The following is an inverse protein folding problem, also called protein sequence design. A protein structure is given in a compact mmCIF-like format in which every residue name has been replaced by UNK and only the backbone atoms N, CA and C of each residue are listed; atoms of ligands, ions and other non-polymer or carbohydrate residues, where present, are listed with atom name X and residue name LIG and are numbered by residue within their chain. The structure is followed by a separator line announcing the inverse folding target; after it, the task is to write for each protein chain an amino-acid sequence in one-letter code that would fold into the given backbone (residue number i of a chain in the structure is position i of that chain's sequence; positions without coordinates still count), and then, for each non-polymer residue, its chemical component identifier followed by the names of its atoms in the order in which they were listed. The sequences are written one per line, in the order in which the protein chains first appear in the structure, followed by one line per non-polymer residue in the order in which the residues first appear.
data_IF_185120810667
#
_entry.id   IF_185120810667
#
_cell.length_a   1.000
_cell.length_b   1.000
_cell.length_c   1.000
_cell.angle_alpha   90.00
_cell.angle_beta   90.00
_cell.angle_gamma   90.00
#
_symmetry.space_group_name_H-M   'P 1'
#
loop_
_entity.id
_entity.type
_entity.pdbx_description
1 polymer ?
#
# COMPACT_ATOMS: atom_id res chain seq x y z
N UNK A 1 0.63 10.97 -11.86
CA UNK A 1 0.41 10.01 -11.47
C UNK A 1 1.62 9.17 -10.64
N UNK A 2 1.92 7.84 -10.39
CA UNK A 2 3.21 7.22 -10.24
C UNK A 2 3.56 6.62 -11.17
N UNK A 3 2.46 6.31 -12.25
CA UNK A 3 2.71 5.96 -13.67
C UNK A 3 3.77 6.73 -14.57
N UNK A 4 3.02 7.78 -14.58
CA UNK A 4 3.33 8.62 -15.34
C UNK A 4 4.64 9.64 -14.87
N UNK A 5 5.17 9.20 -13.49
CA UNK A 5 6.41 10.09 -13.01
C UNK A 5 7.75 8.56 -13.14
N UNK A 6 7.13 7.35 -12.97
CA UNK A 6 8.43 6.13 -12.92
C UNK A 6 8.03 5.59 -14.49
N UNK A 7 7.30 5.65 -15.08
CA UNK A 7 7.08 4.99 -16.48
C UNK A 7 7.92 5.88 -17.63
N UNK A 8 7.20 6.33 -18.11
CA UNK A 8 7.41 7.08 -19.33
C UNK A 8 7.27 8.89 -19.76
N UNK A 9 7.58 9.54 -18.44
CA UNK A 9 7.91 11.33 -17.87
C UNK A 9 8.89 11.51 -19.18
N UNK A 10 10.10 10.58 -19.39
CA UNK A 10 11.19 11.45 -19.63
C UNK A 10 11.26 10.98 -21.29
N UNK A 11 10.44 10.17 -21.91
CA UNK A 11 9.96 9.51 -23.21
C UNK A 11 9.14 10.38 -23.76
N UNK A 12 7.95 10.59 -23.01
CA UNK A 12 6.99 11.37 -23.15
C UNK A 12 6.81 12.45 -23.73
N UNK A 13 7.07 13.20 -25.08
CA UNK A 13 6.66 14.48 -25.45
C UNK A 13 5.58 15.58 -25.02
N UNK A 14 4.53 14.81 -24.75
CA UNK A 14 3.20 15.67 -24.42
C UNK A 14 3.53 16.01 -22.97
N UNK A 15 3.85 14.59 -21.93
CA UNK A 15 4.34 14.94 -20.96
C UNK A 15 5.19 16.01 -20.53
N UNK A 16 6.51 16.21 -21.33
CA UNK A 16 7.46 17.13 -21.58
C UNK A 16 7.23 18.60 -21.44
N UNK A 17 5.76 18.31 -22.47
CA UNK A 17 5.60 20.16 -22.91
C UNK A 17 4.75 20.21 -22.09
N UNK A 18 3.83 19.43 -21.01
CA UNK A 18 2.92 19.86 -20.06
C UNK A 18 4.04 20.09 -18.63
N UNK A 19 5.19 19.51 -18.69
CA UNK A 19 5.69 19.99 -17.38
C UNK A 19 6.60 21.01 -17.62
N UNK A 20 7.01 21.71 -18.94
CA UNK A 20 7.77 23.00 -19.73
C UNK A 20 6.35 24.11 -18.83
N UNK A 21 5.39 23.77 -19.84
CA UNK A 21 3.59 24.64 -19.08
C UNK A 21 3.66 24.96 -18.04
N UNK A 22 3.67 24.40 -16.87
CA UNK A 22 3.76 23.65 -15.63
C UNK A 22 4.29 25.28 -14.74
N UNK A 23 3.77 25.76 -14.05
CA UNK A 23 4.30 26.94 -12.76
C UNK A 23 4.72 26.48 -11.77
N UNK A 24 4.20 25.25 -11.27
CA UNK A 24 5.06 24.41 -10.11
C UNK A 24 4.19 22.95 -10.41
N UNK A 25 4.43 22.03 -10.61
CA UNK A 25 4.80 20.55 -10.25
C UNK A 25 4.37 20.13 -8.65
N UNK A 26 3.56 19.26 -8.30
CA UNK A 26 3.28 18.04 -7.07
C UNK A 26 3.67 17.38 -7.47
N UNK A 27 4.16 16.83 -6.61
CA UNK A 27 4.86 15.12 -6.26
C UNK A 27 4.34 14.73 -5.19
N UNK A 28 3.25 13.50 -4.67
CA UNK A 28 2.74 13.27 -4.20
C UNK A 28 3.97 12.56 -2.31
N UNK A 29 4.96 12.61 -2.56
CA UNK A 29 5.77 12.18 -1.46
C UNK A 29 7.09 12.37 -2.07
N UNK A 30 8.26 13.07 -1.35
CA UNK A 30 9.71 13.23 -0.58
C UNK A 30 10.07 12.70 -2.53
N UNK A 31 10.65 11.51 -2.75
CA UNK A 31 11.36 11.05 -3.61
C UNK A 31 10.98 11.57 -5.00
N UNK A 32 9.40 11.65 -5.35
CA UNK A 32 9.01 12.01 -6.90
C UNK A 32 9.80 13.10 -7.04
N UNK A 33 9.99 14.38 -6.34
CA UNK A 33 11.40 14.81 -7.15
C UNK A 33 12.40 14.52 -7.51
N UNK A 34 13.16 13.69 -7.31
CA UNK A 34 14.11 12.83 -7.41
C UNK A 34 14.05 12.24 -8.73
N UNK A 35 12.76 11.93 -8.63
CA UNK A 35 12.60 10.96 -10.75
C UNK A 35 12.30 11.94 -11.61
N UNK A 36 12.06 13.35 -11.35
CA UNK A 36 11.90 14.09 -11.75
C UNK A 36 13.45 14.50 -12.82
N UNK A 37 13.49 15.08 -14.15
CA UNK A 37 14.89 15.79 -14.38
C UNK A 37 14.98 17.33 -13.91
N UNK A 38 16.21 17.74 -13.56
CA UNK A 38 16.70 18.62 -12.91
C UNK A 38 16.41 19.93 -12.63
N UNK A 39 15.88 20.39 -14.07
CA UNK A 39 15.27 21.65 -14.41
C UNK A 39 13.76 21.54 -13.99
N UNK A 40 13.53 20.56 -13.58
CA UNK A 40 11.70 20.47 -12.93
C UNK A 40 11.88 20.55 -11.59
N UNK A 41 13.07 20.10 -10.73
CA UNK A 41 13.05 20.01 -9.10
C UNK A 41 13.29 21.02 -8.60
N UNK A 42 13.38 22.22 -9.40
CA UNK A 42 13.48 23.54 -8.19
C UNK A 42 11.73 24.30 -8.36
N UNK A 43 10.91 24.11 -9.54
CA UNK A 43 9.89 23.89 -9.62
C UNK A 43 8.72 23.21 -8.83
N UNK A 44 8.99 22.03 -8.29
CA UNK A 44 8.51 20.93 -7.72
C UNK A 44 8.18 21.25 -6.38
N UNK A 45 7.46 20.97 -5.59
CA UNK A 45 6.82 20.46 -4.68
C UNK A 45 6.09 19.34 -4.13
N UNK A 46 6.56 18.82 -2.88
CA UNK A 46 5.30 17.81 -2.07
C UNK A 46 4.48 18.18 -1.52
N UNK A 47 3.17 17.93 -1.80
CA UNK A 47 2.47 17.80 -0.95
C UNK A 47 1.55 16.04 -1.16
N UNK A 48 1.37 15.75 0.40
CA UNK A 48 1.34 14.62 1.05
C UNK A 48 -0.50 14.33 0.65
N UNK A 49 -0.62 12.97 0.37
CA UNK A 49 -2.41 12.87 0.90
C UNK A 49 -2.52 12.98 1.91
N UNK A 50 -3.34 13.77 2.33
CA UNK A 50 -4.04 13.39 3.49
C UNK A 50 -5.17 12.46 3.23
N UNK A 51 -5.46 12.08 4.49
CA UNK A 51 -6.43 11.02 4.82
C UNK A 51 -7.53 11.33 6.49
N UNK A 52 -8.63 11.07 6.25
CA UNK A 52 -9.59 11.15 7.45
C UNK A 52 -9.36 10.31 8.52
N UNK A 53 -9.13 10.64 9.75
CA UNK A 53 -9.21 9.24 10.90
C UNK A 53 -10.12 8.77 10.81
N UNK A 54 -10.79 7.33 11.20
CA UNK A 54 -11.85 6.52 10.85
C UNK A 54 -12.81 7.50 11.87
N UNK A 55 -13.95 7.28 11.91
CA UNK A 55 -15.02 8.19 13.15
C UNK A 55 -15.54 7.40 14.44
N UNK A 56 -14.96 5.84 13.95
CA UNK A 56 -14.95 5.10 15.53
C UNK A 56 -13.74 4.05 15.16
N UNK A 57 -13.08 4.26 16.07
CA UNK A 57 -11.84 3.06 16.40
C UNK A 57 -12.82 1.69 16.07
N UNK A 58 -12.38 0.52 15.46
CA UNK A 58 -12.32 -0.43 14.93
C UNK A 58 -11.54 -1.50 16.07
N UNK A 59 -12.19 -2.56 17.04
CA UNK A 59 -11.23 -3.22 17.21
C UNK A 59 -11.27 -4.45 16.16
N UNK A 60 -9.66 -4.86 16.31
CA UNK A 60 -9.37 -6.17 15.47
C UNK A 60 -9.81 -7.38 15.70
N UNK A 61 -10.47 -8.47 14.65
CA UNK A 61 -10.95 -9.63 15.14
C UNK A 61 -10.07 -10.16 16.25
N UNK A 62 -10.88 -10.93 17.12
CA UNK A 62 -9.80 -11.78 18.00
C UNK A 62 -9.65 -12.66 17.29
N UNK A 63 -10.05 -13.68 16.84
CA UNK A 63 -9.83 -15.31 16.25
C UNK A 63 -8.57 -15.16 15.17
N UNK A 64 -9.07 -13.70 14.44
CA UNK A 64 -8.21 -14.19 13.36
C UNK A 64 -7.13 -12.92 12.92
N UNK A 65 -5.89 -13.40 12.33
CA UNK A 65 -5.22 -12.01 12.37
C UNK A 65 -5.27 -11.62 11.01
N UNK A 66 -6.20 -10.26 10.32
CA UNK A 66 -6.67 -9.70 8.97
C UNK A 66 -5.94 -9.22 8.83
N UNK A 67 -5.47 -9.56 7.28
CA UNK A 67 -4.38 -8.60 6.41
C UNK A 67 -5.35 -8.47 5.18
N UNK A 68 -4.94 -6.73 5.42
CA UNK A 68 -6.10 -5.95 4.03
C UNK A 68 -4.85 -5.73 3.23
N UNK A 69 -5.36 -6.48 1.66
CA UNK A 69 -4.83 -5.88 0.31
C UNK A 69 -5.56 -4.97 -0.32
N UNK A 70 -5.60 -3.21 -0.44
CA UNK A 70 -6.28 -2.51 -1.44
C UNK A 70 -5.71 -2.15 -2.39
N UNK A 71 -6.33 -2.30 -3.55
CA UNK A 71 -5.96 -2.03 -4.60
C UNK A 71 -6.65 -2.35 -6.05
N UNK A 72 -7.14 -1.82 -7.05
CA UNK A 72 -7.61 -2.90 -8.37
C UNK A 72 -6.49 -4.22 -8.93
N UNK A 73 -7.46 -4.74 -9.19
CA UNK A 73 -6.20 -5.95 -9.60
C UNK A 73 -5.58 -5.79 -11.08
N UNK A 74 -4.45 -5.03 -11.00
CA UNK A 74 -3.57 -4.91 -11.99
C UNK A 74 -2.16 -5.34 -12.07
N UNK A 75 -1.28 -5.07 -12.81
CA UNK A 75 0.00 -5.86 -12.76
C UNK A 75 0.71 -5.71 -11.97
N UNK A 76 0.84 -3.84 -12.39
CA UNK A 76 1.28 -2.80 -11.22
C UNK A 76 1.55 -2.76 -10.19
N UNK A 77 0.63 -3.62 -9.50
CA UNK A 77 -0.20 -3.64 -7.69
C UNK A 77 0.00 -4.91 -7.71
N UNK A 78 1.20 -5.86 -8.23
CA UNK A 78 1.20 -6.99 -7.60
C UNK A 78 0.23 -7.80 -6.89
N UNK A 79 -0.97 -7.70 -7.52
CA UNK A 79 -2.45 -7.88 -6.33
C UNK A 79 -2.91 -9.22 -5.54
N UNK A 80 -1.81 -10.24 -6.23
CA UNK A 80 -1.85 -11.43 -5.76
C UNK A 80 -0.66 -12.09 -5.02
N UNK A 81 0.58 -11.44 -4.89
CA UNK A 81 1.18 -11.09 -3.93
C UNK A 81 1.34 -11.17 -2.37
N UNK A 82 0.11 -11.10 -1.61
CA UNK A 82 0.16 -11.63 -0.44
C UNK A 82 -0.79 -12.51 -0.60
N UNK A 83 -1.45 -12.79 -1.41
CA UNK A 83 -2.44 -14.50 -1.49
C UNK A 83 -1.15 -15.20 -1.01
N UNK A 84 -0.21 -15.23 -2.47
CA UNK A 84 0.62 -16.25 -2.46
C UNK A 84 1.52 -16.50 -1.10
N UNK A 85 2.12 -15.46 -0.63
CA UNK A 85 2.71 -15.35 0.96
C UNK A 85 1.90 -16.06 2.09
N UNK A 86 0.53 -15.85 1.86
CA UNK A 86 0.02 -16.70 2.99
C UNK A 86 -0.22 -18.20 2.44
N UNK A 87 -0.41 -18.66 1.54
CA UNK A 87 0.04 -20.28 1.27
C UNK A 87 1.57 -21.10 2.20
N UNK A 88 2.17 -20.38 2.35
CA UNK A 88 3.82 -20.21 2.48
C UNK A 88 3.71 -20.53 4.24
N UNK A 89 2.57 -19.36 4.81
CA UNK A 89 2.24 -19.72 6.19
C UNK A 89 2.08 -21.20 7.08
N UNK A 90 2.20 -21.43 8.13
CA UNK A 90 1.99 -22.04 8.84
C UNK A 90 0.93 -22.84 9.46
N UNK A 91 0.19 -24.03 8.98
CA UNK A 91 -1.40 -24.25 9.39
C UNK A 91 -1.52 -23.80 10.58
N UNK A 92 -0.96 -23.29 11.56
CA UNK A 92 -1.51 -22.75 13.04
C UNK A 92 -1.59 -21.20 12.86
N UNK A 93 -0.92 -20.73 11.69
CA UNK A 93 -0.94 -18.99 11.79
C UNK A 93 -2.53 -18.78 12.07
N UNK A 94 -2.79 -17.69 11.80
CA UNK A 94 -4.14 -17.15 12.07
C UNK A 94 -4.36 -16.31 11.26
N UNK A 95 -3.55 -16.00 10.08
CA UNK A 95 -4.07 -15.11 9.22
C UNK A 95 -4.75 -15.30 8.17
N UNK A 96 -5.69 -14.57 7.55
CA UNK A 96 -6.68 -13.76 6.70
C UNK A 96 -6.42 -13.04 5.78
N UNK A 97 -6.59 -13.12 4.73
CA UNK A 97 -6.04 -11.87 3.71
C UNK A 97 -7.24 -11.92 2.68
N UNK A 98 -7.82 -10.65 3.62
CA UNK A 98 -8.99 -9.46 2.70
C UNK A 98 -8.53 -8.35 1.77
N UNK A 99 -8.73 -8.61 0.31
CA UNK A 99 -8.53 -8.29 -1.02
C UNK A 99 -9.51 -7.39 -1.52
N UNK A 100 -9.59 -6.19 -1.20
CA UNK A 100 -10.57 -4.93 -1.90
C UNK A 100 -10.33 -4.22 -2.53
N UNK A 101 -10.72 -4.98 -4.22
CA UNK A 101 -10.51 -4.30 -5.40
C UNK A 101 -10.94 -4.35 -6.95
N UNK A 102 -11.12 -3.81 -7.46
CA UNK A 102 -11.80 -4.35 -8.96
C UNK A 102 -10.86 -4.97 -9.73
N UNK A 103 -11.47 -6.27 -10.54
CA UNK A 103 -10.74 -6.81 -11.68
C UNK A 103 -10.95 -5.94 -12.61
N UNK A 104 -9.97 -5.43 -13.16
CA UNK A 104 -9.95 -4.15 -14.45
C UNK A 104 -10.03 -5.59 -15.69
N UNK A 105 -9.38 -6.68 -15.76
CA UNK A 105 -9.37 -7.42 -16.78
C UNK A 105 -10.35 -8.69 -16.76
N UNK A 106 -10.98 -9.70 -17.73
CA UNK A 106 -11.63 -10.77 -17.30
C UNK A 106 -10.58 -11.72 -16.80
N UNK A 107 -9.70 -11.89 -17.29
CA UNK A 107 -8.08 -12.71 -16.52
C UNK A 107 -7.76 -12.42 -15.39
N UNK A 108 -8.21 -11.40 -14.97
CA UNK A 108 -7.54 -11.22 -13.21
C UNK A 108 -8.85 -11.65 -12.55
N UNK A 109 -9.71 -11.23 -13.04
CA UNK A 109 -11.09 -11.83 -12.02
C UNK A 109 -10.87 -13.69 -11.94
N UNK A 110 -11.12 -14.16 -13.21
CA UNK A 110 -10.42 -15.84 -13.35
C UNK A 110 -9.62 -15.76 -12.40
N UNK A 111 -8.38 -15.68 -12.23
CA UNK A 111 -7.19 -15.45 -10.97
C UNK A 111 -7.77 -14.99 -9.93
N UNK A 112 -8.65 -13.84 -9.49
CA UNK A 112 -9.01 -14.11 -8.30
C UNK A 112 -10.19 -15.17 -7.40
N UNK A 113 -10.91 -14.98 -8.51
CA UNK A 113 -11.88 -16.64 -8.14
C UNK A 113 -11.29 -17.87 -7.62
N UNK A 114 -9.87 -18.22 -8.83
CA UNK A 114 -9.44 -19.48 -8.70
C UNK A 114 -8.38 -19.46 -7.42
N UNK A 115 -7.92 -18.12 -7.02
CA UNK A 115 -7.20 -17.81 -5.59
C UNK A 115 -8.20 -17.92 -4.64
N UNK A 116 -9.13 -17.52 -4.39
CA UNK A 116 -9.92 -17.96 -3.49
C UNK A 116 -10.59 -19.45 -3.54
N UNK A 117 -10.76 -20.00 -4.52
CA UNK A 117 -10.89 -21.99 -4.51
C UNK A 117 -9.88 -22.30 -3.90
N UNK A 118 -8.35 -22.40 -3.90
CA UNK A 118 -6.96 -23.17 -3.51
C UNK A 118 -6.86 -22.31 -2.66
N UNK A 119 -6.75 -21.06 -1.71
CA UNK A 119 -6.69 -20.59 -0.88
C UNK A 119 -7.43 -20.25 0.22
N UNK A 120 -7.44 -21.02 1.29
CA UNK A 120 -8.53 -21.39 2.11
C UNK A 120 -8.31 -19.38 2.93
N UNK A 121 -7.09 -19.18 3.15
CA UNK A 121 -6.92 -17.72 4.07
C UNK A 121 -7.32 -16.73 3.10
N UNK A 122 -7.33 -16.79 1.82
CA UNK A 122 -7.36 -15.33 0.69
C UNK A 122 -9.18 -15.71 0.43
N UNK A 123 -9.69 -14.22 0.79
CA UNK A 123 -10.81 -13.74 -0.05
C UNK A 123 -11.12 -12.72 -0.58
N UNK A 124 -11.32 -12.53 -1.83
CA UNK A 124 -11.57 -11.09 -2.74
C UNK A 124 -12.99 -10.97 -2.89
N UNK A 125 -13.02 -9.01 -1.81
CA UNK A 125 -14.38 -8.90 -1.91
C UNK A 125 -14.64 -7.91 -3.10
N UNK A 126 -13.95 -7.73 -4.22
CA UNK A 126 -14.44 -6.89 -5.31
C UNK A 126 -14.04 -5.93 -5.03
N UNK A 127 -15.03 -4.14 -5.48
CA UNK A 127 -14.73 -3.34 -5.33
C UNK A 127 -15.60 -3.26 -4.54
N UNK A 128 -15.05 -2.35 -3.15
CA UNK A 128 -16.35 -1.55 -2.22
C UNK A 128 -15.98 -0.24 -1.92
N UNK A 129 -16.99 0.20 -1.23
CA UNK A 129 -17.18 2.06 -1.11
C UNK A 129 -16.15 2.50 -0.12
N UNK A 130 -15.88 3.59 -0.55
CA UNK A 130 -14.66 4.08 -0.03
C UNK A 130 -14.77 3.92 2.20
N UNK A 131 -15.97 3.87 2.43
CA UNK A 131 -16.07 4.06 3.51
C UNK A 131 -15.97 2.71 3.99
N UNK A 132 -16.61 1.38 3.43
CA UNK A 132 -16.33 0.01 3.93
C UNK A 132 -15.08 0.21 3.81
N UNK A 133 -14.09 0.35 2.39
CA UNK A 133 -12.90 -0.33 2.89
C UNK A 133 -11.86 0.93 4.01
N UNK A 134 -11.98 1.49 4.10
CA UNK A 134 -11.61 2.55 5.43
C UNK A 134 -11.90 1.59 6.74
N UNK A 135 -13.12 1.10 6.78
CA UNK A 135 -13.25 0.29 8.17
C UNK A 135 -12.62 -0.81 8.09
N UNK A 136 -12.71 -1.48 6.28
CA UNK A 136 -11.48 -2.88 6.73
C UNK A 136 -10.21 -2.51 6.91
N UNK A 137 -9.53 -1.08 6.59
CA UNK A 137 -8.22 -1.39 6.84
C UNK A 137 -8.24 -1.06 8.68
N UNK A 138 -9.17 0.07 8.99
CA UNK A 138 -9.30 0.44 10.12
C UNK A 138 -9.69 -1.18 11.48
N UNK A 139 -9.92 -1.67 10.95
CA UNK A 139 -10.45 -2.99 11.56
C UNK A 139 -9.17 -4.36 11.70
N UNK A 140 -8.20 -4.24 10.55
CA UNK A 140 -7.59 -5.26 10.22
C UNK A 140 -6.19 -5.34 10.89
N UNK A 141 -5.34 -6.30 11.06
CA UNK A 141 -3.99 -6.01 12.01
C UNK A 141 -3.10 -5.10 11.21
N UNK A 142 -2.94 -5.28 9.66
CA UNK A 142 -2.11 -4.74 8.97
C UNK A 142 -2.75 -4.68 8.12
N UNK A 143 -2.15 -3.79 7.11
CA UNK A 143 -2.34 -3.73 5.50
C UNK A 143 -1.19 -4.07 4.73
N UNK A 144 -1.10 -4.69 3.79
CA UNK A 144 -0.12 -5.16 2.36
C UNK A 144 -0.18 -3.87 1.44
N UNK A 145 1.10 -3.22 0.71
CA UNK A 145 0.82 -2.79 -0.29
C UNK A 145 2.44 -3.55 -1.03
N UNK A 146 1.86 -4.64 -2.27
CA UNK A 146 2.97 -5.15 -2.83
C UNK A 146 3.38 -4.72 -4.33
N UNK A 147 2.97 -3.46 -4.19
CA UNK A 147 2.95 -2.66 -5.72
C UNK A 147 4.57 -2.08 -6.21
N UNK A 148 4.51 -2.56 -7.34
CA UNK A 148 6.05 -2.66 -8.07
C UNK A 148 6.32 -1.20 -8.22
N UNK A 149 5.62 0.14 -8.09
CA UNK A 149 5.34 1.75 -8.58
C UNK A 149 4.45 2.17 -7.78
N UNK A 150 4.42 3.44 -7.09
CA UNK A 150 3.48 4.08 -7.00
C UNK A 150 4.11 5.36 -6.75
N UNK A 151 3.59 6.48 -7.09
CA UNK A 151 3.58 7.70 -7.31
C UNK A 151 3.49 8.57 -5.22
N UNK A 152 2.69 7.92 -4.66
CA UNK A 152 2.44 8.02 -3.63
C UNK A 152 1.07 7.02 -3.23
N UNK A 153 0.93 6.35 -2.49
CA UNK A 153 -0.07 5.09 -2.28
C UNK A 153 -1.11 5.67 -1.15
N UNK A 154 -2.63 6.13 -1.41
CA UNK A 154 -3.13 7.20 -0.93
C UNK A 154 -3.57 5.69 0.56
N UNK A 155 -3.70 4.84 0.00
CA UNK A 155 -3.92 3.59 1.47
C UNK A 155 -2.85 3.17 2.60
N UNK A 156 -1.84 3.69 1.89
CA UNK A 156 -0.59 4.26 2.94
C UNK A 156 -1.07 5.11 3.91
N UNK A 157 -1.64 6.49 3.63
CA UNK A 157 -2.08 7.24 4.29
C UNK A 157 -2.97 6.99 5.64
N UNK A 158 -4.25 6.24 4.50
CA UNK A 158 -5.50 5.61 5.35
C UNK A 158 -5.00 4.93 6.35
N UNK A 159 -4.43 3.70 6.23
CA UNK A 159 -4.33 3.37 7.17
C UNK A 159 -3.07 3.44 8.02
N UNK A 160 -2.04 4.37 7.81
CA UNK A 160 -1.52 5.27 9.18
C UNK A 160 -2.54 6.09 9.66
N UNK A 161 -3.40 6.49 9.50
CA UNK A 161 -4.38 7.89 10.24
C UNK A 161 -5.09 6.80 10.69
N UNK A 162 -5.64 5.14 10.14
CA UNK A 162 -6.44 4.40 11.07
C UNK A 162 -5.60 3.76 11.89
N UNK A 163 -4.40 3.91 12.01
CA UNK A 163 -3.56 3.05 13.17
C UNK A 163 -3.38 2.12 12.81
N UNK A 164 -3.64 1.42 11.98
CA UNK A 164 -3.36 -0.01 11.00
C UNK A 164 -1.72 0.08 10.17
N UNK A 165 -0.52 -0.72 11.11
CA UNK A 165 0.68 -0.83 10.21
C UNK A 165 0.26 -1.40 9.46
N UNK A 166 1.74 -1.01 8.20
CA UNK A 166 1.80 -1.62 6.88
C UNK A 166 2.87 -1.79 6.49
N UNK A 167 2.65 -3.51 5.80
CA UNK A 167 4.22 -4.20 5.37
C UNK A 167 3.40 -3.79 3.43
N UNK A 168 5.15 -2.84 3.17
CA UNK A 168 5.19 -2.68 1.72
C UNK A 168 6.49 -2.80 1.26
N UNK A 169 5.93 -3.18 -0.19
CA UNK A 169 7.42 -3.42 -1.25
C UNK A 169 8.57 -2.26 -0.92
N UNK A 170 9.52 -2.22 -1.13
CA UNK A 170 11.08 -0.89 -0.95
C UNK A 170 10.84 -0.27 -1.89
N UNK A 171 9.91 0.65 -2.68
CA UNK A 171 9.66 1.76 -3.59
C UNK A 171 9.84 2.92 -2.95
N UNK A 172 10.59 3.69 -3.84
CA UNK A 172 10.55 5.24 -4.08
C UNK A 172 8.95 5.97 -3.11
N UNK A 173 8.09 5.58 -3.90
CA UNK A 173 6.81 5.84 -3.30
C UNK A 173 6.52 5.17 -2.25
N UNK A 174 6.78 4.43 -1.51
CA UNK A 174 6.99 3.87 0.23
C UNK A 174 7.21 4.46 0.87
N UNK A 175 8.73 4.46 0.79
CA UNK A 175 9.99 5.03 1.15
C UNK A 175 9.80 6.98 1.64
N UNK A 176 8.65 7.49 0.51
CA UNK A 176 8.51 8.64 0.73
C UNK A 176 7.35 8.75 1.86
N UNK A 177 6.55 7.76 1.88
CA UNK A 177 5.02 7.94 2.80
C UNK A 177 5.94 7.18 4.01
N UNK A 178 6.34 6.30 4.12
CA UNK A 178 6.71 5.61 5.38
C UNK A 178 8.06 5.83 6.22
N UNK A 179 9.01 6.57 5.59
CA UNK A 179 10.46 6.42 5.70
C UNK A 179 11.52 5.77 5.75
N UNK A 180 12.41 5.91 5.17
CA UNK A 180 13.81 4.84 5.14
C UNK A 180 14.02 3.88 6.02
N UNK A 181 13.96 4.15 7.24
CA UNK A 181 14.27 3.30 8.38
C UNK A 181 12.96 2.29 8.87
N UNK A 182 11.94 2.36 8.16
CA UNK A 182 10.83 1.45 8.18
C UNK A 182 11.08 0.42 7.74
N UNK A 183 11.09 -0.41 9.21
CA UNK A 183 11.18 -2.06 9.53
C UNK A 183 10.56 -3.46 8.55
N UNK A 184 9.18 -2.75 7.79
CA UNK A 184 7.61 -3.28 7.32
C UNK A 184 8.05 -3.62 5.93
N UNK A 185 9.19 -3.08 5.47
CA UNK A 185 10.15 -3.68 3.86
C UNK A 185 10.05 -5.01 3.17
N UNK A 186 9.97 -5.21 2.33
CA UNK A 186 10.44 -6.09 1.34
C UNK A 186 10.30 -5.98 0.04
N UNK A 187 11.21 -7.14 -0.47
CA UNK A 187 11.66 -6.42 -2.45
C UNK A 187 10.35 -6.84 -3.00
N UNK A 188 10.90 -5.76 -4.41
CA UNK A 188 9.25 -6.14 -5.44
C UNK A 188 9.22 -7.49 -6.00
N UNK A 189 7.94 -8.45 -5.16
CA UNK A 189 8.24 -9.50 -6.13
C UNK A 189 8.72 -10.88 -5.38
N UNK A 190 9.29 -10.52 -4.15
CA UNK A 190 9.49 -11.49 -3.58
C UNK A 190 8.61 -12.43 -2.04
N UNK A 191 8.25 -13.58 -2.08
CA UNK A 191 6.86 -14.02 -1.37
C UNK A 191 7.48 -14.28 -0.17
N UNK A 192 8.39 -14.82 -0.67
CA UNK A 192 9.16 -15.22 0.56
C UNK A 192 9.59 -14.42 1.76
N UNK A 193 10.12 -13.42 1.53
CA UNK A 193 10.33 -12.08 2.74
C UNK A 193 9.01 -11.55 2.82
N UNK A 194 8.26 -11.52 2.30
CA UNK A 194 6.46 -11.26 2.71
C UNK A 194 5.83 -12.17 3.57
N UNK A 195 6.21 -13.28 3.42
CA UNK A 195 5.39 -14.34 4.38
C UNK A 195 6.27 -14.04 5.44
N UNK A 196 7.55 -14.10 5.82
CA UNK A 196 8.69 -14.18 6.56
C UNK A 196 7.81 -12.80 7.51
N UNK A 197 7.85 -11.46 7.03
CA UNK A 197 7.10 -10.12 7.90
C UNK A 197 5.53 -10.63 7.70
N UNK A 198 4.91 -11.49 7.26
CA UNK A 198 3.52 -11.49 7.57
C UNK A 198 3.40 -12.75 8.96
N UNK A 199 4.07 -13.61 8.73
CA UNK A 199 4.08 -14.44 10.46
C UNK A 199 5.28 -13.76 11.25
N UNK A 200 6.13 -13.02 11.42
CA UNK A 200 6.96 -12.37 12.53
C UNK A 200 5.89 -11.25 12.85
N UNK A 201 4.93 -10.52 12.35
CA UNK A 201 4.48 -9.34 12.69
C UNK A 201 3.00 -10.31 13.69
N UNK A 202 2.53 -11.68 13.16
CA UNK A 202 1.69 -12.12 13.96
C UNK A 202 2.23 -12.76 14.87
N UNK A 203 3.27 -13.33 15.17
CA UNK A 203 4.21 -14.20 16.52
C UNK A 203 4.99 -13.02 17.23
N UNK A 204 5.36 -12.31 16.64
CA UNK A 204 6.75 -10.96 17.52
C UNK A 204 5.93 -9.33 17.60
N UNK A 205 5.56 -9.96 19.21
CA UNK A 205 4.44 -8.54 19.58
C UNK A 205 5.51 -7.55 19.30
N UNK A 206 6.77 -7.71 19.90
CA UNK A 206 7.58 -6.24 19.91
C UNK A 206 7.82 -5.79 18.25
N UNK A 207 8.07 -6.47 17.37
CA UNK A 207 8.30 -5.84 15.85
C UNK A 207 6.90 -5.07 14.97
N UNK A 208 5.65 -6.30 15.51
CA UNK A 208 4.54 -5.93 15.80
C UNK A 208 3.92 -3.96 16.02
N UNK A 209 4.72 -4.06 17.26
CA UNK A 209 4.65 -2.78 18.27
C UNK A 209 5.36 -1.51 17.12
N UNK A 210 6.89 -1.79 17.05
CA UNK A 210 7.72 -1.22 15.64
C UNK A 210 7.14 -0.49 14.64
N UNK A 211 6.33 -1.77 14.21
CA UNK A 211 5.69 -1.18 13.21
C UNK A 211 4.63 -0.13 13.30
N UNK A 212 3.83 -0.16 14.43
CA UNK A 212 2.67 0.51 14.72
C UNK A 212 2.77 1.66 14.98
N UNK A 213 3.93 2.01 15.98
CA UNK A 213 4.33 3.05 16.97
C UNK A 213 5.14 3.88 15.38
N UNK A 214 5.48 2.85 14.45
CA UNK A 214 5.92 4.06 13.75
C UNK A 214 5.36 4.54 12.47
N UNK A 215 3.91 3.78 12.37
CA UNK A 215 3.18 4.54 11.50
C UNK A 215 2.17 5.71 12.00
N UNK A 216 2.46 5.63 13.63
CA UNK A 216 1.98 6.64 14.45
C UNK A 216 2.49 7.66 14.42
N UNK A 217 3.90 7.81 14.49
CA UNK A 217 4.74 8.85 14.56
C UNK A 217 4.30 9.74 13.21
N UNK A 218 4.19 9.24 12.05
CA UNK A 218 3.99 9.85 10.91
C UNK A 218 2.40 10.55 10.83
N UNK A 219 1.74 9.87 11.38
CA UNK A 219 0.10 10.43 11.35
C UNK A 219 -0.16 11.38 10.98
N UNK A 220 0.42 12.11 11.36
CA UNK A 220 -0.02 13.64 11.75
C UNK A 220 0.62 14.63 10.64
N UNK A 221 1.53 13.75 9.70
CA UNK A 221 1.70 14.01 8.11
C UNK A 221 0.74 14.34 7.40
N UNK A 222 -0.48 13.31 7.83
CA UNK A 222 -1.51 12.99 6.67
C UNK A 222 -3.08 13.08 7.08
N UNK A 223 -2.77 14.21 7.92
CA UNK A 223 -4.10 14.75 8.74
C UNK A 223 -4.72 15.88 7.82
N UNK A 224 -5.81 16.06 7.59
CA UNK A 224 -6.20 17.49 6.67
C UNK A 224 -6.05 18.84 6.83
N UNK A 225 -6.09 18.72 8.18
CA UNK A 225 -5.72 19.85 9.12
C UNK A 225 -4.21 20.07 9.26
N UNK A 226 -3.04 19.66 8.71
CA UNK A 226 -1.96 19.67 9.03
C UNK A 226 -1.05 20.69 7.57
#
# INVERSE_FOLDING_TARGET
TGTDLYHDIAGNQAAQHSLDLAKRLIVLQPYGIHALPDEYQKKTVTVLQSAKPPAVLLKPLKHNFEVTVVGNLRAVKDPFRTAMASRLLPDDSRIVVTHIGAALTPSMNTRANREEQINHRYTWRGSLAQNLTLKAIARSRLLVVSSKMEGGANVISEAIVAGTPVLSTHISGSLGMLGKDYPGYFPIGDTVALAELLLQAETDTTFYKQLRDHCLKRAQRFNPAA
#
